data_IF_029441899880
#
_entry.id   IF_029441899880
#
_cell.length_a   1.000
_cell.length_b   1.000
_cell.length_c   1.000
_cell.angle_alpha   90.00
_cell.angle_beta   90.00
_cell.angle_gamma   90.00
#
_symmetry.space_group_name_H-M   'P 1'
#
loop_
_entity.id
_entity.type
_entity.pdbx_description
1 polymer ?
#
# COMPACT_ATOMS: atom_id res chain seq x y z
N UNK A 1 -4.60 27.53 16.74
CA UNK A 1 -5.92 27.77 15.64
C UNK A 1 -5.23 29.47 15.11
N UNK A 2 -5.12 30.43 15.35
CA UNK A 2 -4.58 31.41 14.71
C UNK A 2 -3.64 30.96 13.57
N UNK A 3 -2.64 30.53 13.86
CA UNK A 3 -1.48 29.92 13.43
C UNK A 3 -1.72 28.99 11.64
N UNK A 4 -2.90 28.10 11.95
CA UNK A 4 -3.33 26.81 11.20
C UNK A 4 -3.69 28.08 9.97
N UNK A 5 -5.32 28.88 10.44
CA UNK A 5 -6.00 29.61 9.46
C UNK A 5 -4.42 30.21 8.43
N UNK A 6 -4.11 30.85 9.09
CA UNK A 6 -3.12 32.20 8.95
C UNK A 6 -1.99 31.05 7.56
N UNK A 7 -1.26 29.99 7.86
CA UNK A 7 -0.39 29.35 6.86
C UNK A 7 -1.43 28.81 5.68
N UNK A 8 -2.54 28.58 5.69
CA UNK A 8 -3.91 28.10 4.84
C UNK A 8 -4.00 29.35 4.04
N UNK A 9 -4.03 30.31 4.60
CA UNK A 9 -4.46 31.14 3.91
C UNK A 9 -3.31 32.14 2.88
N UNK A 10 -2.23 32.07 3.77
CA UNK A 10 -0.87 32.27 3.46
C UNK A 10 -0.10 31.14 2.12
N UNK A 11 -0.67 30.42 1.97
CA UNK A 11 -0.41 28.91 1.23
C UNK A 11 -1.23 28.89 -0.15
N UNK A 12 -2.61 29.13 0.36
CA UNK A 12 -3.50 29.06 -0.89
C UNK A 12 -4.17 30.37 -1.22
N UNK A 13 -3.30 31.62 -0.86
CA UNK A 13 -4.20 32.86 -1.21
C UNK A 13 -5.72 33.25 -1.11
N UNK A 14 -6.85 32.05 -0.68
CA UNK A 14 -7.99 32.96 -0.32
C UNK A 14 -8.45 32.82 1.07
N UNK A 15 -8.69 33.62 1.66
CA UNK A 15 -9.63 34.16 2.86
C UNK A 15 -10.12 32.73 3.29
N UNK A 16 -11.13 32.20 1.86
CA UNK A 16 -12.74 31.34 2.79
C UNK A 16 -11.52 29.86 3.04
N UNK A 17 -10.37 29.80 2.92
CA UNK A 17 -9.80 28.46 2.80
C UNK A 17 -9.79 28.68 4.83
N UNK A 18 -10.10 29.68 5.58
CA UNK A 18 -10.18 29.53 6.72
C UNK A 18 -11.47 28.82 7.05
N UNK A 19 -12.43 29.45 6.10
CA UNK A 19 -13.63 28.42 6.44
C UNK A 19 -14.08 26.91 6.42
N UNK A 20 -12.74 26.42 5.97
CA UNK A 20 -12.61 25.11 5.99
C UNK A 20 -12.56 24.34 6.89
N UNK A 21 -12.28 24.46 8.09
CA UNK A 21 -12.46 23.94 9.82
C UNK A 21 -13.73 24.48 9.81
N UNK A 22 -14.61 23.45 10.44
CA UNK A 22 -16.27 23.37 10.94
C UNK A 22 -15.82 23.87 11.98
N UNK A 23 -16.56 24.69 12.43
CA UNK A 23 -16.41 24.95 14.53
C UNK A 23 -17.66 24.61 14.92
N UNK A 24 -18.00 23.56 15.80
CA UNK A 24 -18.71 23.36 16.69
C UNK A 24 -18.07 22.70 17.77
N UNK A 25 -18.35 21.58 18.87
CA UNK A 25 -17.29 21.23 19.75
C UNK A 25 -15.73 20.11 19.31
N UNK A 26 -16.07 20.36 18.11
CA UNK A 26 -14.80 19.78 17.68
C UNK A 26 -14.61 20.31 16.35
N UNK A 27 -13.40 20.06 15.25
CA UNK A 27 -13.00 21.26 14.63
C UNK A 27 -12.73 19.76 13.53
N UNK A 28 -13.80 20.15 12.75
CA UNK A 28 -13.78 19.31 11.18
C UNK A 28 -13.17 19.98 10.15
N UNK A 29 -12.52 19.16 9.07
CA UNK A 29 -12.32 19.31 7.63
C UNK A 29 -13.53 19.37 6.75
N UNK A 30 -13.88 20.89 6.14
CA UNK A 30 -14.79 20.37 5.11
C UNK A 30 -14.28 19.28 4.21
N UNK A 31 -15.29 18.12 4.01
CA UNK A 31 -14.74 17.23 2.84
C UNK A 31 -15.04 17.28 1.34
N UNK A 32 -15.83 18.42 1.10
CA UNK A 32 -16.28 19.05 -0.10
C UNK A 32 -15.10 20.22 -0.72
N UNK A 33 -14.33 20.55 0.47
CA UNK A 33 -13.40 21.50 -0.34
C UNK A 33 -11.68 20.72 0.34
N UNK A 34 -11.49 20.17 1.22
CA UNK A 34 -10.38 19.26 1.12
C UNK A 34 -10.10 17.66 0.49
N UNK A 35 -9.36 17.71 0.12
CA UNK A 35 -8.99 16.08 -0.14
C UNK A 35 -7.79 15.40 0.97
N UNK A 36 -8.18 14.46 1.05
CA UNK A 36 -6.70 13.58 2.04
C UNK A 36 -6.85 12.07 1.05
N UNK A 37 -5.38 11.63 1.08
CA UNK A 37 -5.15 10.28 0.72
C UNK A 37 -5.65 9.37 1.75
N UNK A 38 -5.53 9.36 2.97
CA UNK A 38 -6.27 8.92 4.01
C UNK A 38 -7.77 8.42 3.70
N UNK A 39 -8.17 9.46 3.42
CA UNK A 39 -9.47 9.49 2.87
C UNK A 39 -9.78 8.68 1.97
N UNK A 40 -9.15 8.76 0.47
CA UNK A 40 -9.52 7.78 -0.40
C UNK A 40 -9.01 6.51 -0.21
N UNK A 41 -8.46 6.09 0.80
CA UNK A 41 -8.10 4.44 1.33
C UNK A 41 -9.42 4.39 1.84
N UNK A 42 -9.65 4.93 3.15
CA UNK A 42 -10.80 4.99 3.79
C UNK A 42 -12.13 4.23 3.26
N UNK A 43 -12.25 5.00 1.85
CA UNK A 43 -12.95 4.16 0.93
C UNK A 43 -13.26 3.46 0.51
N UNK A 44 -12.04 2.90 -0.15
CA UNK A 44 -11.95 1.42 -0.81
C UNK A 44 -12.83 0.66 0.22
N UNK A 45 -12.70 0.75 1.43
CA UNK A 45 -13.30 -0.56 2.47
C UNK A 45 -14.88 -0.46 2.35
N UNK A 46 -15.66 0.15 1.67
CA UNK A 46 -17.11 0.17 1.28
C UNK A 46 -17.60 -0.58 0.88
N UNK A 47 -18.25 -1.78 1.32
CA UNK A 47 -18.61 -2.99 0.19
C UNK A 47 -19.77 -2.68 0.05
N UNK A 48 -20.47 -1.46 0.37
CA UNK A 48 -21.69 -0.94 -0.64
C UNK A 48 -21.57 -1.03 -2.33
N UNK A 49 -20.34 -0.78 -2.86
CA UNK A 49 -19.66 -0.34 -4.06
C UNK A 49 -19.77 -1.25 -4.96
N UNK A 50 -20.54 -1.64 -5.55
CA UNK A 50 -20.65 -3.12 -6.33
C UNK A 50 -19.66 -2.24 -7.92
N UNK A 51 -18.65 -2.36 -7.60
CA UNK A 51 -17.45 -1.90 -9.16
C UNK A 51 -17.25 -3.22 -10.20
N UNK A 52 -17.54 -2.70 -11.61
CA UNK A 52 -17.47 -3.67 -12.51
C UNK A 52 -15.69 -3.75 -12.45
N UNK A 53 -14.90 -4.92 -12.66
CA UNK A 53 -13.86 -5.31 -11.96
C UNK A 53 -12.44 -4.14 -12.73
N UNK A 54 -13.10 -3.66 -14.14
CA UNK A 54 -11.80 -2.63 -14.78
C UNK A 54 -11.86 -1.03 -13.56
N UNK A 55 -13.34 -0.48 -13.42
CA UNK A 55 -13.56 0.03 -12.69
C UNK A 55 -12.78 0.24 -11.12
N UNK A 56 -13.20 -1.00 -10.31
CA UNK A 56 -12.24 -1.40 -8.98
C UNK A 56 -10.94 -1.24 -9.12
N UNK A 57 -10.47 -1.74 -10.30
CA UNK A 57 -8.41 -1.92 -10.43
C UNK A 57 -8.27 -0.21 -10.50
N UNK A 58 -9.02 0.92 -11.52
CA UNK A 58 -8.65 1.84 -11.28
C UNK A 58 -8.50 2.50 -10.49
N UNK A 59 -9.58 2.61 -9.56
CA UNK A 59 -9.64 3.41 -8.18
C UNK A 59 -8.74 2.38 -6.92
N UNK A 60 -8.56 1.34 -7.36
CA UNK A 60 -7.49 1.09 -6.51
C UNK A 60 -6.01 1.14 -6.63
N UNK A 61 -6.04 1.43 -7.83
CA UNK A 61 -4.50 2.08 -8.47
C UNK A 61 -4.23 3.20 -8.38
N UNK A 62 -5.52 4.14 -8.20
CA UNK A 62 -5.40 5.67 -7.73
C UNK A 62 -4.81 5.63 -6.08
N UNK A 63 -5.27 4.50 -5.45
CA UNK A 63 -5.64 5.23 -4.07
C UNK A 63 -3.75 4.59 -3.75
N UNK A 64 -3.76 3.36 -4.07
CA UNK A 64 -1.83 2.77 -4.24
C UNK A 64 -1.07 4.02 -4.12
N UNK A 65 -1.35 4.65 -5.51
CA UNK A 65 -0.36 5.99 -6.17
C UNK A 65 -0.17 6.73 -4.89
N UNK A 66 -1.49 7.41 -4.05
CA UNK A 66 -1.21 8.22 -3.46
C UNK A 66 -0.27 7.40 -2.30
N UNK A 67 -0.31 6.87 -1.78
CA UNK A 67 0.58 5.46 -0.26
C UNK A 67 1.57 5.63 -0.86
N UNK A 68 2.58 6.84 -0.29
CA UNK A 68 4.41 7.25 -0.62
C UNK A 68 4.72 6.52 0.34
N UNK A 69 4.68 6.07 1.51
CA UNK A 69 5.75 5.62 3.03
C UNK A 69 4.16 5.50 4.22
N UNK A 70 4.89 5.31 5.46
CA UNK A 70 4.27 4.66 6.62
C UNK A 70 2.99 6.56 7.16
N UNK A 71 2.01 6.11 7.28
CA UNK A 71 1.20 7.45 7.62
C UNK A 71 1.65 8.25 9.16
N UNK A 72 2.02 9.49 8.54
CA UNK A 72 2.51 9.95 9.78
C UNK A 72 3.81 10.20 10.04
N UNK A 73 5.05 9.67 8.98
CA UNK A 73 5.99 9.00 9.52
C UNK A 73 7.01 9.64 10.34
N UNK A 74 6.93 10.80 10.04
CA UNK A 74 7.74 12.54 10.58
C UNK A 74 7.24 12.36 11.99
N UNK A 75 6.16 12.25 12.52
CA UNK A 75 5.13 13.00 13.31
C UNK A 75 5.52 11.69 14.74
N UNK A 76 6.03 11.65 15.88
CA UNK A 76 6.28 11.64 16.75
C UNK A 76 4.83 11.10 17.55
N UNK A 77 4.22 9.87 18.47
CA UNK A 77 3.19 9.64 19.65
C UNK A 77 2.64 8.66 19.37
N UNK A 78 2.50 7.56 20.19
CA UNK A 78 1.50 6.98 20.59
C UNK A 78 0.18 6.68 19.60
N UNK A 79 -0.51 8.01 19.59
CA UNK A 79 -1.94 8.26 19.04
C UNK A 79 -1.89 7.43 17.27
N UNK A 80 -0.50 8.24 16.76
CA UNK A 80 -0.59 7.24 15.63
C UNK A 80 -0.34 5.93 15.19
N UNK A 81 -0.01 4.90 16.49
CA UNK A 81 0.87 3.66 16.06
C UNK A 81 -0.75 3.02 15.58
N UNK A 82 -2.20 2.76 16.27
CA UNK A 82 -2.98 2.59 15.63
C UNK A 82 -3.25 2.56 14.65
N UNK A 83 -3.04 3.75 14.14
CA UNK A 83 -3.56 4.17 12.98
C UNK A 83 -2.53 4.03 11.86
N UNK A 84 -1.72 3.68 11.77
CA UNK A 84 -0.28 3.32 11.29
C UNK A 84 -0.52 1.85 10.56
N UNK A 85 -0.71 1.20 12.06
CA UNK A 85 -1.03 -0.26 11.83
C UNK A 85 -2.37 -0.31 10.48
N UNK A 86 -3.20 0.29 11.05
CA UNK A 86 -4.45 0.10 10.43
C UNK A 86 -4.15 0.43 8.81
N UNK A 87 -3.92 1.39 8.48
CA UNK A 87 -3.65 1.77 7.12
C UNK A 87 -2.37 0.45 6.73
N UNK A 88 -1.29 0.28 6.58
CA UNK A 88 -0.25 -0.54 6.78
C UNK A 88 -1.33 -1.86 6.34
N UNK A 89 -2.23 -1.97 7.31
CA UNK A 89 -3.06 -3.78 6.44
C UNK A 89 -3.94 -3.15 5.31
N UNK A 90 -4.84 -1.76 5.67
CA UNK A 90 -5.81 -1.63 4.62
C UNK A 90 -5.03 -1.58 3.17
N UNK A 91 -3.73 -1.04 3.04
CA UNK A 91 -2.62 -0.94 2.09
C UNK A 91 -2.45 -2.21 1.45
N UNK A 92 -2.18 -3.35 2.03
CA UNK A 92 -1.89 -4.74 2.14
C UNK A 92 -3.14 -5.27 1.55
N UNK A 93 -4.28 -5.42 1.93
CA UNK A 93 -5.48 -5.88 1.02
C UNK A 93 -5.70 -5.24 0.17
N UNK A 94 -5.90 -3.97 -0.31
CA UNK A 94 -5.28 -3.28 -1.85
C UNK A 94 -4.44 -3.88 -2.63
N UNK A 95 -3.24 -4.17 -2.36
CA UNK A 95 -2.08 -4.37 -2.96
C UNK A 95 -2.42 -5.97 -3.15
N UNK A 96 -3.03 -7.34 -2.67
CA UNK A 96 -3.58 -8.08 -2.93
C UNK A 96 -4.75 -8.14 -3.63
N UNK A 97 -5.50 -7.66 -3.76
CA UNK A 97 -6.60 -7.23 -4.23
C UNK A 97 -6.22 -6.99 -5.81
N UNK A 98 -5.70 -5.77 -6.11
CA UNK A 98 -5.39 -5.25 -7.51
C UNK A 98 -4.82 -6.34 -7.98
N UNK A 99 -3.09 -6.83 -7.56
CA UNK A 99 -2.53 -8.11 -7.82
C UNK A 99 -3.16 -9.35 -8.49
N UNK A 100 -4.73 -9.40 -7.65
CA UNK A 100 -5.58 -10.36 -8.03
C UNK A 100 -6.40 -10.18 -9.50
N UNK A 101 -6.55 -8.70 -9.89
CA UNK A 101 -7.14 -8.43 -10.73
C UNK A 101 -6.06 -8.30 -12.32
N UNK A 102 -5.24 -7.66 -12.12
CA UNK A 102 -4.07 -8.11 -12.57
C UNK A 102 -3.56 -9.18 -13.49
N UNK A 103 -3.18 -9.94 -13.14
CA UNK A 103 -3.19 -11.23 -12.97
C UNK A 103 -4.28 -11.97 -13.63
N UNK A 104 -5.15 -11.95 -13.06
CA UNK A 104 -6.61 -11.78 -13.87
C UNK A 104 -6.72 -11.80 -15.13
N UNK A 105 -6.01 -10.40 -15.55
CA UNK A 105 -6.50 -9.60 -17.15
C UNK A 105 -5.27 -10.18 -17.64
N UNK A 106 -4.25 -11.30 -17.01
CA UNK A 106 -3.02 -11.10 -17.74
C UNK A 106 -1.96 -10.36 -18.03
N UNK A 107 -2.13 -9.22 -16.99
CA UNK A 107 -1.49 -8.05 -16.95
C UNK A 107 0.06 -8.26 -15.73
N UNK A 108 0.34 -9.61 -15.69
CA UNK A 108 1.58 -9.96 -14.92
C UNK A 108 2.67 -9.17 -14.55
N UNK A 109 3.33 -8.07 -15.71
CA UNK A 109 4.23 -6.95 -15.74
C UNK A 109 3.55 -6.01 -14.24
N UNK A 110 2.16 -5.47 -14.28
CA UNK A 110 2.07 -4.75 -13.59
C UNK A 110 1.56 -4.95 -11.62
N UNK A 111 1.80 -6.79 -11.70
CA UNK A 111 1.08 -6.75 -10.64
C UNK A 111 3.31 -6.74 -9.94
N UNK A 112 3.65 -7.66 -10.63
CA UNK A 112 4.76 -7.27 -10.35
C UNK A 112 5.78 -5.96 -9.91
N UNK A 113 5.43 -5.11 -10.72
CA UNK A 113 5.94 -3.97 -10.68
C UNK A 113 5.25 -3.44 -9.11
N UNK A 114 4.01 -3.50 -9.38
CA UNK A 114 3.21 -3.25 -7.68
C UNK A 114 4.10 -3.71 -6.78
N UNK A 115 4.25 -5.18 -6.45
CA UNK A 115 4.81 -6.19 -5.47
C UNK A 115 5.86 -5.76 -5.29
N UNK A 116 6.85 -5.25 -6.58
CA UNK A 116 8.08 -4.58 -6.15
C UNK A 116 8.12 -3.14 -5.21
N UNK A 117 7.32 -2.21 -5.26
CA UNK A 117 6.95 -1.22 -4.62
C UNK A 117 6.44 -1.67 -3.25
N UNK A 118 5.65 -2.78 -2.87
CA UNK A 118 5.20 -3.37 -1.71
C UNK A 118 6.39 -3.67 -0.83
N UNK A 119 7.60 -4.97 -1.25
CA UNK A 119 8.51 -5.21 -0.86
C UNK A 119 9.33 -4.18 -0.40
N UNK A 120 10.04 -2.79 -1.43
CA UNK A 120 10.27 -1.75 -0.45
C UNK A 120 9.85 -1.61 0.99
N UNK A 121 8.40 -1.06 1.08
CA UNK A 121 7.78 -1.19 2.42
C UNK A 121 7.75 -2.44 3.62
N UNK A 122 7.54 -3.44 2.76
CA UNK A 122 7.41 -4.60 3.43
C UNK A 122 8.34 -5.25 3.54
N UNK A 123 9.19 -5.60 3.25
CA UNK A 123 10.62 -6.38 3.54
C UNK A 123 10.53 -8.00 3.41
N UNK A 124 10.10 -8.01 4.48
CA UNK A 124 9.85 -9.40 5.39
C UNK A 124 8.31 -10.03 5.09
N UNK A 125 7.68 -9.67 4.39
CA UNK A 125 6.69 -10.15 4.09
C UNK A 125 6.61 -11.49 3.18
N UNK A 126 6.40 -12.30 3.67
CA UNK A 126 7.05 -13.32 2.59
C UNK A 126 5.31 -13.98 1.95
N UNK A 127 4.27 -13.18 1.96
CA UNK A 127 3.24 -13.46 1.26
C UNK A 127 3.64 -12.46 -0.15
N UNK A 128 4.15 -11.20 -0.19
CA UNK A 128 4.49 -10.72 -1.42
C UNK A 128 5.90 -11.14 -2.24
N UNK A 129 6.52 -11.86 -1.28
CA UNK A 129 7.74 -12.38 -1.63
C UNK A 129 7.13 -13.67 -2.46
N UNK A 130 6.23 -14.54 -2.22
CA UNK A 130 6.03 -15.63 -2.97
C UNK A 130 5.33 -15.65 -4.04
N UNK A 131 4.36 -14.17 -3.88
CA UNK A 131 3.63 -13.84 -5.18
C UNK A 131 4.92 -13.41 -6.35
N UNK A 132 5.48 -12.62 -6.04
CA UNK A 132 6.86 -12.24 -6.75
C UNK A 132 7.77 -13.56 -7.47
N UNK A 133 8.25 -14.65 -6.93
CA UNK A 133 8.75 -15.53 -7.05
C UNK A 133 7.84 -16.14 -8.00
N UNK A 134 6.48 -16.81 -7.30
CA UNK A 134 5.54 -17.44 -8.31
C UNK A 134 5.55 -16.77 -9.80
N UNK A 135 5.08 -15.42 -9.94
CA UNK A 135 4.86 -14.52 -11.36
C UNK A 135 6.01 -14.47 -11.94
N UNK A 136 7.47 -14.79 -11.39
CA UNK A 136 8.73 -14.93 -12.13
C UNK A 136 9.01 -16.28 -12.57
N UNK A 137 8.63 -17.46 -11.54
CA UNK A 137 8.52 -18.41 -12.22
C UNK A 137 7.68 -18.65 -13.36
N UNK A 138 6.33 -18.41 -13.23
CA UNK A 138 5.63 -18.43 -14.18
C UNK A 138 5.95 -18.14 -15.73
N UNK A 139 6.65 -16.70 -16.08
CA UNK A 139 7.44 -16.20 -16.65
C UNK A 139 8.58 -16.74 -17.66
N UNK A 140 9.04 -17.72 -16.31
CA UNK A 140 10.77 -18.55 -16.98
C UNK A 140 11.80 -17.84 -16.24
N UNK A 141 11.37 -16.98 -15.77
CA UNK A 141 12.70 -15.72 -15.21
C UNK A 141 13.01 -16.06 -13.59
N UNK A 142 13.92 -17.77 -13.79
CA UNK A 142 13.78 -18.46 -12.43
C UNK A 142 15.23 -17.16 -12.13
N UNK A 143 16.38 -16.77 -12.14
CA UNK A 143 17.02 -15.60 -11.62
C UNK A 143 16.35 -14.30 -10.73
N UNK A 144 15.55 -13.84 -11.50
CA UNK A 144 14.45 -13.10 -10.49
C UNK A 144 13.90 -13.40 -9.62
N UNK A 145 13.17 -15.21 -9.29
CA UNK A 145 13.04 -15.55 -8.41
C UNK A 145 14.07 -15.70 -7.52
N UNK A 146 15.05 -16.41 -7.48
CA UNK A 146 16.31 -16.33 -6.83
C UNK A 146 16.66 -15.44 -5.75
N UNK A 147 16.58 -14.07 -6.67
CA UNK A 147 17.21 -12.93 -5.96
C UNK A 147 16.17 -12.20 -5.50
N UNK A 148 14.77 -12.56 -5.46
CA UNK A 148 13.55 -12.15 -4.35
C UNK A 148 13.94 -12.87 -3.29
N UNK A 149 13.48 -14.35 -3.41
CA UNK A 149 14.25 -15.07 -2.06
C UNK A 149 14.94 -15.25 -1.62
N UNK A 150 16.53 -14.40 -2.16
CA UNK A 150 17.71 -13.85 -1.28
C UNK A 150 17.50 -12.98 -0.57
N UNK A 151 16.99 -11.68 -0.86
CA UNK A 151 16.57 -10.50 -0.71
C UNK A 151 15.79 -10.74 0.64
N UNK A 152 14.45 -11.88 0.97
CA UNK A 152 13.97 -11.85 1.85
C UNK A 152 14.61 -12.74 2.60
N UNK A 153 15.31 -13.44 2.34
CA UNK A 153 16.10 -14.29 3.69
C UNK A 153 17.17 -13.47 4.40
N UNK A 154 18.29 -12.66 3.81
CA UNK A 154 18.65 -11.26 4.44
C UNK A 154 17.95 -10.49 5.34
N UNK A 155 17.00 -10.39 4.84
CA UNK A 155 15.96 -9.30 5.75
C UNK A 155 15.42 -9.91 6.82
N UNK A 156 15.10 -11.54 6.76
CA UNK A 156 14.87 -12.42 7.86
C UNK A 156 15.56 -12.68 8.94
N UNK A 157 16.63 -12.91 8.68
CA UNK A 157 18.17 -13.29 9.01
C UNK A 157 18.58 -12.11 10.31
N UNK A 158 17.95 -10.94 9.75
CA UNK A 158 18.48 -9.57 9.93
C UNK A 158 17.82 -9.94 11.64
N UNK A 159 16.36 -10.25 12.22
CA UNK A 159 15.93 -10.43 12.88
C UNK A 159 15.74 -12.12 13.65
N UNK A 160 16.95 -12.50 13.28
CA UNK A 160 17.38 -13.97 13.55
C UNK A 160 15.98 -15.00 13.22
N UNK A 161 15.43 -14.51 12.17
CA UNK A 161 14.17 -15.28 11.48
C UNK A 161 14.90 -16.15 10.30
N UNK A 162 14.09 -17.13 9.84
CA UNK A 162 14.47 -17.88 8.57
C UNK A 162 13.11 -17.87 7.63
N UNK A 163 13.18 -17.92 6.26
CA UNK A 163 12.19 -18.03 5.65
C UNK A 163 11.18 -19.32 5.53
N UNK A 164 10.01 -19.11 5.66
CA UNK A 164 9.02 -20.27 5.81
C UNK A 164 9.30 -21.21 4.70
N UNK A 165 9.34 -22.61 5.21
CA UNK A 165 9.58 -23.68 4.08
C UNK A 165 8.93 -23.70 3.41
N UNK A 166 6.95 -23.42 3.00
CA UNK A 166 6.74 -22.81 1.53
C UNK A 166 7.59 -22.09 0.75
N UNK A 167 7.61 -20.89 1.35
CA UNK A 167 9.00 -19.78 0.41
C UNK A 167 9.64 -20.24 -0.12
N UNK A 168 11.01 -21.80 0.14
CA UNK A 168 11.65 -22.52 0.16
C UNK A 168 11.11 -23.44 -0.85
N UNK A 169 10.26 -23.80 -0.75
CA UNK A 169 9.46 -24.99 -1.96
C UNK A 169 9.10 -24.46 -2.84
N UNK A 170 9.37 -23.46 -3.09
CA UNK A 170 8.29 -22.38 -4.23
C UNK A 170 9.48 -22.66 -5.59
N UNK A 171 11.15 -22.43 -4.88
CA UNK A 171 12.09 -22.85 -6.08
C UNK A 171 12.52 -23.91 -6.10
N UNK A 172 12.47 -24.90 -4.94
CA UNK A 172 12.84 -25.92 -5.03
C UNK A 172 12.25 -26.97 -6.00
N UNK A 173 10.79 -26.58 -6.44
CA UNK A 173 9.90 -27.25 -7.08
C UNK A 173 9.72 -26.88 -8.57
N UNK A 174 10.92 -25.63 -9.17
CA UNK A 174 11.03 -25.29 -10.12
C UNK A 174 12.43 -25.88 -10.91
N UNK A 175 13.09 -26.47 -10.04
CA UNK A 175 14.13 -27.18 -10.25
C UNK A 175 13.81 -28.27 -10.37
N UNK A 176 13.33 -28.60 -10.39
CA UNK A 176 12.52 -30.35 -10.13
C UNK A 176 11.84 -30.80 -11.61
N UNK A 177 12.76 -31.23 -12.51
CA UNK A 177 12.10 -31.46 -13.94
C UNK A 177 10.40 -32.04 -14.05
#
# INVERSE_FOLDING_TARGET
MSRLRKTLIDTTGDERTAEIIGTGDRWTLDPSTVTADLWALQATADPCTDHAPERRRIQLRKVVGSYRDLYAADLPGLWAHSLRETTRRKFLEIINELVALDVERGDDRAAVQLLDRARTMEPRNEAIARTLITLHLRAGHLDHAEAVYDLLRVELEAIDAEPDPRTRELLTAALQP
#
